data_IF_976960903069
#
_entry.id   IF_976960903069
#
_cell.length_a   1.000
_cell.length_b   1.000
_cell.length_c   1.000
_cell.angle_alpha   90.00
_cell.angle_beta   90.00
_cell.angle_gamma   90.00
#
_symmetry.space_group_name_H-M   'P 1'
#
loop_
_entity.id
_entity.type
_entity.pdbx_description
1 polymer ?
#
# COMPACT_ATOMS: atom_id res chain seq x y z
N UNK A 1 9.22 15.33 -19.60
CA UNK A 1 8.34 14.73 -18.66
C UNK A 1 8.55 14.12 -17.42
N UNK A 2 8.21 13.95 -16.57
CA UNK A 2 7.93 13.29 -15.00
C UNK A 2 6.99 12.29 -15.71
N UNK A 3 7.32 11.13 -15.27
CA UNK A 3 6.34 9.83 -15.61
C UNK A 3 5.57 9.48 -14.64
N UNK A 4 4.09 9.06 -15.16
CA UNK A 4 2.70 9.11 -14.63
C UNK A 4 2.92 8.45 -13.02
N UNK A 5 3.75 7.59 -12.94
CA UNK A 5 3.92 7.02 -12.10
C UNK A 5 5.22 7.54 -10.98
N UNK A 6 5.73 8.17 -10.97
CA UNK A 6 6.59 9.02 -10.36
C UNK A 6 5.81 10.26 -9.87
N UNK A 7 5.33 10.62 -9.94
CA UNK A 7 3.70 11.47 -9.82
C UNK A 7 3.75 11.41 -8.18
N UNK A 8 3.56 12.49 -7.23
CA UNK A 8 3.06 12.11 -5.85
C UNK A 8 1.31 11.58 -6.12
N UNK A 9 0.99 11.48 -4.82
CA UNK A 9 -0.54 11.05 -4.99
C UNK A 9 -1.84 12.52 -5.34
N UNK A 10 -1.21 13.33 -4.59
CA UNK A 10 -1.26 15.09 -4.93
C UNK A 10 -0.96 15.38 -6.26
N UNK A 11 -0.16 15.53 -6.16
CA UNK A 11 0.47 15.67 -8.16
C UNK A 11 -0.59 15.17 -9.03
N UNK A 12 -0.55 13.94 -8.82
CA UNK A 12 -1.21 12.88 -9.62
C UNK A 12 -3.15 13.18 -9.71
N UNK A 13 -3.24 13.91 -8.69
CA UNK A 13 -4.67 13.80 -8.45
C UNK A 13 -4.76 15.29 -9.22
N UNK A 14 -3.90 16.28 -9.27
CA UNK A 14 -3.92 17.19 -10.07
C UNK A 14 -3.70 17.57 -11.04
N UNK A 15 -2.89 16.26 -12.06
CA UNK A 15 -2.85 16.53 -13.45
C UNK A 15 -3.90 15.90 -13.69
N UNK A 16 -4.93 14.71 -13.01
CA UNK A 16 -6.07 14.08 -13.53
C UNK A 16 -6.90 15.40 -13.49
N UNK A 17 -7.02 16.34 -12.29
CA UNK A 17 -8.18 17.34 -12.57
C UNK A 17 -8.17 18.47 -13.66
N UNK A 18 -6.74 18.18 -14.20
CA UNK A 18 -6.36 19.30 -15.10
C UNK A 18 -6.33 18.84 -16.51
N UNK A 19 -7.42 17.50 -16.67
CA UNK A 19 -7.28 16.70 -17.75
C UNK A 19 -5.69 16.60 -18.45
N UNK A 20 -4.15 16.31 -17.80
CA UNK A 20 -3.15 16.22 -17.77
C UNK A 20 -2.80 14.50 -18.31
N UNK A 21 -3.05 13.84 -17.34
CA UNK A 21 -3.25 12.12 -17.64
C UNK A 21 -4.60 12.03 -17.34
N UNK A 22 -4.65 10.80 -17.25
CA UNK A 22 -6.17 10.07 -16.88
C UNK A 22 -5.21 9.15 -16.15
N UNK A 23 -6.72 8.35 -15.20
CA UNK A 23 -6.98 7.49 -14.27
C UNK A 23 -5.94 5.86 -14.64
N UNK A 24 -6.26 5.74 -15.65
CA UNK A 24 -5.88 4.71 -16.78
C UNK A 24 -3.43 5.04 -17.26
N UNK A 25 -3.75 5.96 -17.70
CA UNK A 25 -2.58 6.25 -18.03
C UNK A 25 -1.38 5.99 -16.35
N UNK A 26 -2.36 6.71 -15.33
CA UNK A 26 -1.63 6.71 -13.61
C UNK A 26 -1.53 5.03 -13.74
N UNK A 27 -2.31 4.08 -13.60
CA UNK A 27 -2.75 2.71 -13.58
C UNK A 27 -1.79 1.80 -14.58
N UNK A 28 -1.24 2.31 -15.37
CA UNK A 28 -0.94 1.59 -16.71
C UNK A 28 0.58 1.97 -16.15
N UNK A 29 1.15 3.30 -16.29
CA UNK A 29 2.64 3.28 -15.63
C UNK A 29 2.53 2.78 -14.45
N UNK A 30 1.78 2.62 -13.15
CA UNK A 30 2.13 1.70 -12.21
C UNK A 30 2.70 0.45 -12.28
N UNK A 31 1.41 -0.34 -13.23
CA UNK A 31 2.03 -1.29 -13.75
C UNK A 31 3.41 -1.76 -14.76
N UNK A 32 3.27 -0.97 -15.57
CA UNK A 32 5.14 -0.54 -15.83
C UNK A 32 5.64 -1.11 -15.49
N UNK A 33 5.79 -0.18 -13.92
CA UNK A 33 7.02 0.03 -13.09
C UNK A 33 6.84 -1.70 -12.20
N UNK A 34 5.87 -2.19 -11.79
CA UNK A 34 5.70 -3.17 -11.13
C UNK A 34 6.52 -4.20 -11.99
N UNK A 35 6.16 -4.54 -13.77
CA UNK A 35 6.32 -5.22 -14.54
C UNK A 35 7.93 -5.03 -14.84
N UNK A 36 8.34 -4.24 -14.58
CA UNK A 36 10.13 -3.58 -14.51
C UNK A 36 10.95 -4.08 -12.95
N UNK A 37 10.11 -3.87 -12.08
CA UNK A 37 11.05 -3.69 -10.69
C UNK A 37 10.51 -5.24 -9.97
N UNK A 38 9.52 -5.99 -10.44
CA UNK A 38 8.96 -6.60 -9.09
C UNK A 38 9.65 -7.70 -9.15
N UNK A 39 10.22 -7.64 -9.91
CA UNK A 39 11.10 -9.54 -10.32
C UNK A 39 12.27 -9.51 -9.19
N UNK A 40 13.21 -8.08 -8.79
CA UNK A 40 13.71 -7.81 -8.12
C UNK A 40 13.59 -7.13 -6.83
N UNK A 41 12.64 -6.71 -6.18
CA UNK A 41 12.59 -5.77 -5.44
C UNK A 41 10.81 -6.86 -4.62
N UNK A 42 10.47 -7.39 -4.86
CA UNK A 42 9.49 -8.37 -4.31
C UNK A 42 8.79 -7.98 -3.46
N UNK A 43 8.26 -6.82 -3.73
CA UNK A 43 7.44 -5.95 -3.06
C UNK A 43 6.01 -6.31 -3.03
N UNK A 44 5.34 -7.25 -3.84
CA UNK A 44 3.81 -7.85 -4.06
C UNK A 44 3.96 -9.15 -3.99
N UNK A 45 2.86 -9.50 -3.59
CA UNK A 45 2.88 -11.12 -3.00
C UNK A 45 1.50 -11.52 -4.10
N UNK A 46 0.44 -10.70 -4.10
CA UNK A 46 -0.26 -10.74 -4.81
C UNK A 46 -1.36 -9.38 -6.05
N UNK A 47 -1.48 -9.53 -7.40
CA UNK A 47 -1.70 -8.05 -7.89
C UNK A 47 -3.86 -8.65 -8.41
N UNK A 48 -3.90 -7.54 -8.24
CA UNK A 48 -5.70 -7.46 -8.35
C UNK A 48 -5.85 -7.22 -9.87
N UNK A 49 -6.67 -7.00 -10.63
CA UNK A 49 -7.31 -5.99 -12.05
C UNK A 49 -7.28 -5.29 -12.20
N UNK A 50 -7.25 -4.49 -10.76
CA UNK A 50 -6.97 -2.50 -10.67
C UNK A 50 -8.42 -2.39 -11.25
N UNK A 51 -9.37 -2.46 -10.98
CA UNK A 51 -10.95 -1.74 -11.23
C UNK A 51 -11.08 -0.20 -11.61
N UNK A 52 -11.38 0.45 -12.60
CA UNK A 52 -11.98 1.61 -12.17
C UNK A 52 -12.35 2.01 -11.62
N UNK A 53 -11.90 3.20 -10.95
CA UNK A 53 -12.39 3.31 -9.76
C UNK A 53 -14.38 3.93 -10.18
N UNK A 54 -14.71 3.40 -8.71
CA UNK A 54 -16.40 3.17 -8.76
C UNK A 54 -16.59 4.47 -8.17
N UNK A 55 -16.23 5.28 -7.68
CA UNK A 55 -16.61 6.51 -6.96
C UNK A 55 -15.70 7.56 -7.18
N UNK A 56 -16.35 8.88 -7.01
CA UNK A 56 -15.84 10.22 -7.17
C UNK A 56 -15.56 10.95 -5.46
N UNK A 57 -14.01 10.95 -5.34
CA UNK A 57 -13.43 11.03 -3.99
C UNK A 57 -12.51 11.78 -4.14
N UNK A 58 -11.65 12.06 -2.73
CA UNK A 58 -10.01 12.79 -3.05
C UNK A 58 -9.26 11.57 -3.73
N UNK A 59 -9.68 10.17 -3.51
CA UNK A 59 -8.27 9.26 -3.87
C UNK A 59 -9.19 8.82 -5.38
N UNK A 60 -9.97 9.58 -6.19
CA UNK A 60 -10.99 9.19 -7.01
C UNK A 60 -8.78 9.00 -8.64
N UNK A 61 -9.45 7.44 -8.56
CA UNK A 61 -8.03 7.55 -9.98
C UNK A 61 -6.75 7.07 -9.27
N UNK A 62 -6.54 7.40 -7.70
CA UNK A 62 -5.42 6.61 -7.14
C UNK A 62 -5.48 5.52 -6.93
N UNK A 63 -4.00 4.57 -7.86
CA UNK A 63 -3.99 3.36 -7.16
C UNK A 63 -3.14 2.97 -5.18
N UNK A 64 -4.00 1.98 -4.83
CA UNK A 64 -3.40 1.75 -3.51
C UNK A 64 -2.89 0.27 -3.46
N UNK A 65 -1.41 0.52 -2.65
CA UNK A 65 -1.50 -1.28 -2.13
C UNK A 65 -1.67 -1.22 -0.84
N UNK A 66 -2.40 -2.92 -0.63
CA UNK A 66 -2.36 -3.25 0.84
C UNK A 66 -1.57 -4.24 1.38
N UNK A 67 -1.30 -3.63 2.40
CA UNK A 67 -0.66 -4.40 3.52
C UNK A 67 -1.27 -6.61 3.40
N UNK A 68 -0.51 -7.68 3.02
CA UNK A 68 -0.81 -8.59 3.25
C UNK A 68 -1.50 -9.18 4.96
N UNK A 69 -1.47 -8.32 6.03
CA UNK A 69 -2.49 -8.62 6.77
C UNK A 69 -4.15 -7.68 7.17
N UNK A 70 -4.30 -7.36 5.98
CA UNK A 70 -5.67 -6.03 5.48
C UNK A 70 -6.03 -6.87 4.69
N UNK A 71 -7.29 -7.65 4.84
CA UNK A 71 -8.15 -7.85 4.26
C UNK A 71 -8.84 -7.33 3.09
N UNK A 72 -8.98 -8.21 1.89
CA UNK A 72 -9.61 -7.91 0.87
C UNK A 72 -10.93 -9.03 0.58
N UNK A 73 -11.87 -8.60 0.08
CA UNK A 73 -12.74 -9.37 -0.47
C UNK A 73 -12.38 -10.19 -2.36
N UNK A 74 -11.58 -9.41 -3.11
CA UNK A 74 -11.31 -9.73 -4.38
C UNK A 74 -9.52 -10.26 -4.30
N UNK A 75 -8.94 -10.10 -3.57
CA UNK A 75 -8.09 -10.78 -3.57
C UNK A 75 -7.31 -11.98 -2.16
N UNK A 76 -6.99 -12.89 -2.21
CA UNK A 76 -6.31 -13.71 -1.18
C UNK A 76 -5.46 -12.67 -0.43
N UNK A 77 -5.35 -13.00 1.19
CA UNK A 77 -5.22 -12.47 2.19
C UNK A 77 -3.94 -13.34 2.92
N UNK A 78 -3.15 -13.60 2.75
CA UNK A 78 -1.91 -14.92 3.25
C UNK A 78 -1.24 -14.90 4.24
N UNK A 79 -1.52 -13.25 4.95
CA UNK A 79 -1.17 -12.83 6.18
C UNK A 79 0.72 -13.13 6.43
N UNK A 80 1.61 -13.22 5.28
CA UNK A 80 2.86 -13.60 4.65
C UNK A 80 3.48 -14.67 5.27
N UNK A 81 2.40 -15.86 5.39
CA UNK A 81 2.33 -16.76 5.70
C UNK A 81 1.90 -18.25 4.76
N UNK A 82 2.79 -19.43 4.95
CA UNK A 82 2.65 -20.39 3.83
C UNK A 82 1.14 -21.37 4.99
N UNK A 83 0.89 -20.74 6.16
CA UNK A 83 0.02 -21.73 6.42
C UNK A 83 -1.72 -21.07 5.82
N UNK A 84 -1.82 -19.47 5.33
CA UNK A 84 -2.83 -19.61 4.51
C UNK A 84 -2.65 -19.09 3.14
N UNK A 85 -2.32 -19.89 2.74
CA UNK A 85 -1.58 -19.64 1.00
C UNK A 85 -2.74 -19.16 0.42
N UNK A 86 -4.29 -19.53 0.09
CA UNK A 86 -5.86 -19.04 -0.69
C UNK A 86 -6.78 -18.97 0.00
N UNK A 87 -6.15 -17.77 1.17
CA UNK A 87 -7.28 -17.35 2.71
C UNK A 87 -7.68 -16.53 1.60
N UNK A 88 -9.27 -16.52 1.25
CA UNK A 88 -9.99 -15.54 0.78
C UNK A 88 -10.75 -14.46 1.34
N UNK A 89 -10.89 -14.02 2.29
CA UNK A 89 -12.04 -12.45 3.18
C UNK A 89 -13.31 -12.34 2.76
N UNK A 90 -14.09 -12.84 3.08
CA UNK A 90 -15.51 -12.46 3.13
C UNK A 90 -16.18 -11.21 2.63
N UNK A 91 -14.59 -10.23 3.05
CA UNK A 91 -15.41 -8.74 3.05
C UNK A 91 -14.41 -8.19 3.06
N UNK A 92 -13.98 -6.79 2.64
CA UNK A 92 -13.12 -5.92 2.49
C UNK A 92 -13.00 -5.69 3.89
N UNK A 93 -11.48 -5.22 4.46
CA UNK A 93 -11.73 -4.24 5.63
C UNK A 93 -12.07 -2.97 5.86
N UNK A 94 -12.40 -2.54 6.86
CA UNK A 94 -12.67 -1.18 6.97
C UNK A 94 -12.30 0.31 6.20
N UNK A 95 -11.03 -0.09 6.28
CA UNK A 95 -9.89 1.02 5.41
C UNK A 95 -9.79 0.48 4.21
N UNK A 96 -10.16 -0.43 3.78
CA UNK A 96 -10.33 -0.70 2.03
C UNK A 96 -11.71 -0.46 1.56
N UNK A 97 -12.63 -0.83 2.24
CA UNK A 97 -13.48 -0.47 2.15
C UNK A 97 -13.91 1.92 1.89
N UNK A 98 -13.69 2.34 2.83
CA UNK A 98 -12.85 3.43 2.83
C UNK A 98 -12.12 4.17 1.67
N UNK A 99 -11.14 2.95 1.19
CA UNK A 99 -10.23 3.66 0.40
C UNK A 99 -11.03 3.33 -1.55
N UNK A 100 -12.16 2.67 -1.34
CA UNK A 100 -13.51 2.15 -2.69
C UNK A 100 -14.30 3.48 -2.70
N UNK A 101 -14.80 3.82 -1.24
CA UNK A 101 -15.71 4.47 -1.10
C UNK A 101 -15.11 6.00 -1.59
N UNK A 102 -14.18 6.24 -1.45
CA UNK A 102 -13.19 7.67 -1.70
C UNK A 102 -12.77 7.29 -3.00
N UNK A 103 -13.04 6.83 -3.84
CA UNK A 103 -12.29 6.42 -5.32
C UNK A 103 -11.24 5.72 -5.83
N UNK A 104 -10.57 5.41 -4.65
CA UNK A 104 -9.24 4.80 -4.66
C UNK A 104 -9.29 3.83 -5.32
N UNK A 105 -8.33 3.06 -6.72
CA UNK A 105 -8.21 1.51 -6.66
C UNK A 105 -7.09 0.73 -6.11
N UNK A 106 -7.34 -0.01 -5.41
CA UNK A 106 -6.53 -1.08 -4.89
C UNK A 106 -6.09 -1.86 -5.91
N UNK A 107 -4.66 -1.94 -6.25
CA UNK A 107 -3.79 -2.44 -6.90
C UNK A 107 -3.31 -3.69 -6.78
N UNK A 108 -3.33 -4.75 -5.34
CA UNK A 108 -2.79 -5.78 -5.06
C UNK A 108 -2.03 -5.42 -3.55
N UNK A 109 -1.48 -6.39 -2.85
CA UNK A 109 -1.16 -7.02 -1.68
C UNK A 109 0.02 -7.38 -1.85
N UNK A 110 0.89 -6.15 -0.97
CA UNK A 110 1.66 -6.01 -0.81
C UNK A 110 2.41 -7.25 0.57
N UNK A 111 3.76 -7.31 0.47
CA UNK A 111 4.34 -8.65 1.34
C UNK A 111 4.37 -7.81 2.64
N UNK A 112 4.07 -8.93 3.88
CA UNK A 112 4.15 -8.28 4.63
C UNK A 112 5.32 -9.54 5.54
N UNK A 113 6.07 -9.35 6.44
CA UNK A 113 6.38 -9.95 7.03
C UNK A 113 5.17 -11.19 8.25
N UNK A 114 5.56 -12.21 8.31
CA UNK A 114 5.04 -13.58 8.92
C UNK A 114 3.94 -13.16 9.86
N UNK A 115 2.15 -12.82 9.71
CA UNK A 115 1.90 -12.60 11.13
C UNK A 115 1.71 -11.17 11.30
N UNK A 116 2.90 -10.18 10.57
CA UNK A 116 3.75 -9.25 11.17
C UNK A 116 4.44 -8.55 11.84
N UNK A 117 4.96 -10.36 12.46
CA UNK A 117 5.92 -10.62 13.18
C UNK A 117 7.05 -10.58 12.85
N UNK A 118 8.51 -11.28 13.07
CA UNK A 118 10.03 -11.58 12.44
C UNK A 118 10.11 -12.02 11.71
N UNK A 119 9.24 -12.88 11.21
CA UNK A 119 10.06 -13.39 10.04
C UNK A 119 9.62 -12.98 8.94
N UNK A 120 11.03 -12.52 8.00
CA UNK A 120 10.85 -11.95 6.83
C UNK A 120 10.26 -12.46 5.69
N UNK A 121 10.02 -11.76 4.67
CA UNK A 121 9.17 -11.63 3.91
C UNK A 121 10.38 -11.95 2.24
N UNK A 122 10.24 -12.55 1.30
CA UNK A 122 11.44 -12.17 0.65
C UNK A 122 11.37 -10.59 -0.53
N UNK A 123 11.11 -9.49 0.59
CA UNK A 123 10.90 -8.11 -0.83
C UNK A 123 12.40 -7.42 0.32
N UNK A 124 13.26 -6.91 -1.28
CA UNK A 124 14.49 -6.14 -1.39
C UNK A 124 14.49 -4.72 -0.77
N UNK A 125 15.17 -4.06 -0.51
CA UNK A 125 15.12 -2.71 -0.55
C UNK A 125 15.38 -2.12 -1.77
N UNK A 126 14.45 -1.43 -2.11
CA UNK A 126 14.62 -0.65 -3.41
C UNK A 126 15.92 -0.51 -4.16
N UNK A 127 16.57 0.62 -3.04
CA UNK A 127 17.63 1.30 -3.07
C UNK A 127 19.06 0.93 -2.87
N UNK A 128 19.37 -0.88 -2.80
CA UNK A 128 19.92 -1.48 -2.38
C UNK A 128 18.81 -2.91 -2.41
N UNK A 129 19.51 -4.20 -3.27
CA UNK A 129 19.08 -5.50 -3.32
C UNK A 129 19.30 -6.33 -2.38
N UNK A 130 20.33 -5.98 -1.89
CA UNK A 130 21.14 -7.34 -0.96
C UNK A 130 21.17 -6.52 0.74
N UNK A 131 20.02 -5.49 0.73
CA UNK A 131 19.56 -5.18 1.96
C UNK A 131 18.05 -5.19 2.30
N UNK A 132 17.66 -5.09 3.31
CA UNK A 132 16.32 -5.36 4.11
C UNK A 132 15.44 -4.01 4.00
N UNK A 133 14.25 -3.40 3.58
CA UNK A 133 13.32 -2.78 3.72
C UNK A 133 12.54 -2.46 4.90
N UNK A 134 13.40 -3.06 6.03
CA UNK A 134 12.42 -3.11 6.88
C UNK A 134 11.63 -4.01 6.79
N UNK A 135 10.48 -3.86 8.27
CA UNK A 135 9.17 -4.35 8.52
C UNK A 135 8.16 -4.03 9.42
N UNK A 136 7.54 -4.48 9.64
CA UNK A 136 6.59 -5.46 8.69
C UNK A 136 5.45 -5.35 7.56
N UNK A 137 5.69 -3.88 7.29
CA UNK A 137 5.06 -3.63 6.19
C UNK A 137 6.33 -3.56 5.18
N UNK A 138 6.99 -3.93 4.97
CA UNK A 138 8.13 -4.33 4.10
C UNK A 138 7.71 -3.88 2.50
N UNK A 139 7.09 -4.45 2.35
CA UNK A 139 6.68 -5.23 0.75
C UNK A 139 5.71 -3.37 0.69
N UNK A 140 4.85 -2.97 1.30
CA UNK A 140 4.55 -1.02 1.30
C UNK A 140 5.06 -0.15 1.13
N UNK A 141 6.46 -0.07 1.75
CA UNK A 141 7.27 0.96 1.68
C UNK A 141 8.35 0.82 0.92
N UNK A 142 8.91 -0.39 0.20
CA UNK A 142 9.01 -0.64 -0.95
C UNK A 142 8.00 -0.42 -2.09
N UNK A 143 7.55 -0.78 -2.47
CA UNK A 143 6.27 -0.21 -3.07
C UNK A 143 6.27 1.54 -3.88
N UNK A 144 6.54 2.05 -2.51
CA UNK A 144 6.34 3.34 -2.68
C UNK A 144 7.58 4.09 -2.90
N UNK A 145 8.90 3.59 -2.50
CA UNK A 145 9.72 3.76 -2.74
C UNK A 145 10.33 3.70 -4.22
N UNK A 146 10.08 2.49 -4.85
CA UNK A 146 10.21 2.38 -6.38
C UNK A 146 8.97 3.00 -7.08
N UNK A 147 8.48 3.52 -6.77
CA UNK A 147 6.96 4.51 -7.54
C UNK A 147 6.26 3.08 -8.38
N UNK A 148 6.13 1.79 -7.94
CA UNK A 148 5.18 1.69 -8.41
C UNK A 148 3.71 1.51 -8.18
N UNK A 149 3.23 2.20 -6.94
CA UNK A 149 2.16 2.82 -6.25
C UNK A 149 2.09 4.24 -5.50
N UNK A 150 1.65 5.12 -5.44
CA UNK A 150 1.67 6.55 -4.65
C UNK A 150 1.40 6.11 -3.28
N UNK A 151 0.54 5.31 -3.05
CA UNK A 151 0.37 4.92 -1.83
C UNK A 151 0.10 3.45 -1.50
N UNK A 152 0.46 3.01 -0.05
CA UNK A 152 0.42 1.35 -0.01
C UNK A 152 -0.13 1.76 1.54
N UNK A 153 -1.26 0.94 2.45
CA UNK A 153 -1.11 0.81 3.40
C UNK A 153 -0.28 -0.15 4.27
N UNK A 154 -0.55 -0.17 5.40
CA UNK A 154 0.42 -0.85 6.58
C UNK A 154 0.15 -0.59 7.79
N UNK A 155 0.70 -1.69 8.68
CA UNK A 155 0.47 -1.29 10.35
C UNK A 155 1.22 -1.28 11.03
N UNK A 156 1.23 -0.99 12.25
CA UNK A 156 1.92 -0.66 13.22
C UNK A 156 1.81 -1.37 14.48
N UNK A 157 2.18 -2.07 15.05
CA UNK A 157 2.53 -2.23 16.60
C UNK A 157 3.38 -1.39 17.42
N UNK A 158 4.60 -1.91 17.08
CA UNK A 158 5.99 -1.35 17.55
C UNK A 158 6.56 -0.69 16.54
N UNK A 159 7.17 -1.05 15.21
CA UNK A 159 7.67 0.14 14.23
C UNK A 159 7.62 0.06 13.09
N UNK A 160 6.12 -1.23 12.59
CA UNK A 160 6.21 -1.22 11.81
C UNK A 160 5.86 -0.78 10.14
N UNK A 161 5.20 0.59 10.41
CA UNK A 161 5.28 1.68 9.77
C UNK A 161 6.66 2.45 9.35
N UNK A 162 6.78 3.03 10.79
CA UNK A 162 8.08 4.06 10.47
C UNK A 162 9.18 3.59 10.21
N UNK A 163 9.84 2.21 10.58
CA UNK A 163 10.99 1.38 10.40
C UNK A 163 10.78 1.49 8.55
N UNK A 164 10.31 0.55 8.50
CA UNK A 164 10.30 0.08 6.79
C UNK A 164 10.43 1.92 5.97
N UNK A 165 9.70 2.89 6.44
CA UNK A 165 9.59 4.21 6.20
C UNK A 165 10.83 4.37 5.88
N UNK A 166 11.35 4.30 7.13
CA UNK A 166 13.11 5.25 7.15
C UNK A 166 13.88 4.42 6.46
N UNK A 167 13.81 2.96 6.17
CA UNK A 167 14.54 2.29 5.82
C UNK A 167 14.69 2.23 3.97
N UNK A 168 13.29 2.69 3.47
CA UNK A 168 13.04 2.82 2.31
C UNK A 168 13.08 4.78 1.51
N UNK A 169 13.05 5.32 2.59
CA UNK A 169 13.32 6.90 2.60
C UNK A 169 12.15 7.47 2.14
N UNK A 170 10.66 7.10 2.69
CA UNK A 170 9.52 7.34 2.37
C UNK A 170 9.16 8.15 3.41
N UNK A 171 7.95 8.66 3.18
CA UNK A 171 7.30 9.26 4.75
C UNK A 171 5.53 8.31 4.70
N UNK A 172 6.65 7.45 6.55
CA UNK A 172 5.46 6.76 7.28
C UNK A 172 4.46 7.40 8.40
N UNK A 173 3.21 7.44 8.15
CA UNK A 173 1.97 7.75 8.71
C UNK A 173 1.81 7.05 9.48
N UNK A 174 2.18 6.79 10.87
CA UNK A 174 0.85 5.99 11.71
C UNK A 174 0.12 6.38 12.57
N UNK A 175 -1.44 6.40 12.22
CA UNK A 175 -2.22 6.67 13.14
C UNK A 175 -2.39 6.88 14.43
N UNK A 176 -3.07 7.87 15.15
CA UNK A 176 -3.21 7.35 16.64
C UNK A 176 -3.59 5.87 16.71
N UNK A 177 -3.07 5.45 18.10
CA UNK A 177 -4.12 4.14 18.88
C UNK A 177 -6.05 4.62 18.42
N UNK A 178 -6.89 3.83 18.32
CA UNK A 178 -7.85 3.84 18.40
C UNK A 178 -8.52 5.04 17.31
N UNK A 179 -7.61 6.01 16.39
CA UNK A 179 -7.79 6.65 15.63
C UNK A 179 -8.47 6.17 14.50
N UNK A 180 -8.37 5.08 14.27
CA UNK A 180 -8.96 4.31 12.20
C UNK A 180 -9.57 2.84 13.20
N UNK A 181 -10.46 2.34 12.39
CA UNK A 181 -10.90 1.32 12.76
C UNK A 181 -9.98 0.12 11.78
N UNK A 182 -9.77 -0.70 12.75
CA UNK A 182 -8.64 -2.47 12.56
C UNK A 182 -9.79 -3.30 12.32
N UNK A 183 -11.15 -3.00 11.71
CA UNK A 183 -11.80 -4.37 11.64
C UNK A 183 -11.18 -4.94 10.11
N UNK A 184 -11.32 -6.15 10.05
CA UNK A 184 -10.76 -6.87 8.93
C UNK A 184 -9.05 -6.72 8.85
N UNK A 185 -8.52 -6.54 9.97
CA UNK A 185 -6.84 -6.70 10.19
C UNK A 185 -6.52 -7.48 10.61
N UNK A 186 -5.43 -8.59 10.55
CA UNK A 186 -5.09 -9.23 11.71
C UNK A 186 -3.97 -8.64 12.64
N UNK A 187 -4.67 -8.94 13.95
CA UNK A 187 -4.05 -8.39 15.07
C UNK A 187 -2.69 -9.09 15.24
N UNK A 188 -2.04 -8.33 15.78
CA UNK A 188 -0.73 -9.15 16.31
C UNK A 188 -0.59 -8.61 17.93
N UNK A 189 -1.11 -7.02 18.54
CA UNK A 189 -1.15 -6.98 19.69
C UNK A 189 -2.73 -5.63 19.93
N UNK A 190 -3.89 -6.07 20.61
CA UNK A 190 -5.17 -5.34 20.38
C UNK A 190 -4.93 -3.92 21.30
N UNK A 191 -4.01 -4.11 21.47
CA UNK A 191 -3.90 -2.84 22.78
C UNK A 191 -2.66 -1.88 22.31
N UNK A 192 -1.95 -1.78 20.90
CA UNK A 192 -1.00 -1.46 20.24
C UNK A 192 -1.04 -1.39 19.03
N UNK A 193 -1.90 -2.25 17.66
CA UNK A 193 -2.21 -1.79 16.86
C UNK A 193 -2.53 -1.08 16.25
N UNK A 194 -2.01 -0.01 15.48
CA UNK A 194 -2.45 1.11 14.55
C UNK A 194 -2.72 1.03 13.07
N UNK A 195 -3.59 1.75 12.65
CA UNK A 195 -3.29 1.79 10.75
C UNK A 195 -2.13 2.74 10.37
N UNK A 196 -1.50 2.10 9.13
CA UNK A 196 -0.56 3.90 9.01
C UNK A 196 -0.63 3.43 7.18
N UNK A 197 -0.06 4.24 6.31
CA UNK A 197 0.12 4.59 5.05
C UNK A 197 1.90 4.94 4.90
N UNK A 198 2.59 4.60 3.44
CA UNK A 198 3.25 5.12 3.20
C UNK A 198 2.93 6.03 1.85
N UNK A 199 3.45 7.06 1.94
CA UNK A 199 3.72 8.23 0.67
C UNK A 199 4.95 8.99 0.58
N UNK A 200 5.16 9.56 -0.59
CA UNK A 200 6.16 10.18 -0.84
C UNK A 200 6.18 11.54 -0.87
N UNK A 201 5.64 12.46 -0.46
CA UNK A 201 5.99 13.62 0.20
C UNK A 201 4.42 13.39 1.36
N UNK A 202 4.74 14.82 2.09
CA UNK A 202 3.60 14.86 3.17
C UNK A 202 2.13 15.56 3.09
N UNK A 203 2.20 16.09 1.78
CA UNK A 203 1.10 16.46 1.14
C UNK A 203 -0.01 15.38 1.05
N UNK A 204 0.53 14.14 0.71
CA UNK A 204 0.02 13.12 0.30
C UNK A 204 -0.83 12.40 2.14
N UNK A 205 -0.36 12.83 2.91
CA UNK A 205 -0.35 12.21 4.10
C UNK A 205 -2.07 13.28 4.85
N UNK A 206 -2.29 14.11 4.29
CA UNK A 206 -3.43 14.76 4.01
C UNK A 206 -4.50 14.71 3.14
N UNK A 207 -4.22 14.11 1.75
CA UNK A 207 -5.21 13.36 0.75
C UNK A 207 -5.89 11.92 1.03
N UNK A 208 -5.00 11.23 1.55
CA UNK A 208 -5.71 9.86 2.54
C UNK A 208 -6.25 9.76 3.27
N UNK A 209 -5.76 11.10 4.83
CA UNK A 209 -6.98 11.25 6.08
C UNK A 209 -8.27 12.32 5.45
N UNK A 210 -8.18 12.78 4.25
CA UNK A 210 -9.18 13.10 3.95
C UNK A 210 -10.57 12.15 2.98
N UNK A 211 -9.53 10.67 3.24
CA UNK A 211 -10.53 9.72 2.08
C UNK A 211 -11.32 9.10 3.74
#
# INVERSE_FOLDING_TARGET
MTAANELTASQARAAMDAGEISAGDLLAACRARIAERDGDVKAWCHLGEGNAPTGAGPLAGIPVGIKDIIDTVDMPTTYGSKVYPNHQPAMDAACVALVRAAGGMVLGKTVSTEFAYFQPGPTANPHNLEHTPGGSSSGSAAAVADCMVPFAFGTQTGGSVIRPAAFCGVVGYKAGYGAMPLYGVKALGHDLDSLGWFCRELADVHLMRAA
#
